data_IF_844526320168
#
_entry.id   IF_844526320168
#
_cell.length_a   1.000
_cell.length_b   1.000
_cell.length_c   1.000
_cell.angle_alpha   90.00
_cell.angle_beta   90.00
_cell.angle_gamma   90.00
#
_symmetry.space_group_name_H-M   'P 1'
#
loop_
_entity.id
_entity.type
_entity.pdbx_description
1 polymer ?
#
# COMPACT_ATOMS: atom_id res chain seq x y z
N UNK A 1 -4.06 32.16 78.66
CA UNK A 1 -4.74 31.96 77.39
C UNK A 1 -3.42 32.49 76.21
N UNK A 2 -3.31 31.14 75.45
CA UNK A 2 -2.48 30.58 74.36
C UNK A 2 -3.40 30.85 73.51
N UNK A 3 -3.15 31.75 71.77
CA UNK A 3 -3.62 31.17 71.01
C UNK A 3 -3.25 30.39 70.18
N UNK A 4 -4.29 29.41 69.77
CA UNK A 4 -3.92 28.22 68.83
C UNK A 4 -3.79 28.70 67.55
N UNK A 5 -2.60 28.55 66.86
CA UNK A 5 -2.65 29.60 65.24
C UNK A 5 -2.92 28.12 64.37
N UNK A 6 -3.46 27.75 63.70
CA UNK A 6 -4.24 26.96 62.57
C UNK A 6 -3.73 27.21 61.88
N UNK A 7 -2.84 26.29 61.08
CA UNK A 7 -2.07 26.50 59.87
C UNK A 7 -2.47 25.63 58.41
N UNK A 8 -3.23 26.40 57.57
CA UNK A 8 -3.75 26.10 56.72
C UNK A 8 -2.83 25.95 55.60
N UNK A 9 -2.57 24.35 55.46
CA UNK A 9 -1.76 23.95 54.18
C UNK A 9 -2.62 23.48 53.55
N UNK A 10 -2.66 25.00 52.35
CA UNK A 10 -3.02 24.44 51.04
C UNK A 10 -2.36 23.77 50.18
N UNK A 11 -2.90 22.41 50.19
CA UNK A 11 -2.17 21.70 48.81
C UNK A 11 -3.06 21.78 47.76
N UNK A 12 -1.66 22.53 46.62
CA UNK A 12 -1.62 23.00 45.25
C UNK A 12 -1.44 21.86 44.90
N UNK A 13 -2.41 20.85 44.05
CA UNK A 13 -2.37 20.25 43.29
C UNK A 13 -2.36 20.41 41.73
N UNK A 14 -0.76 20.05 41.35
CA UNK A 14 -0.73 20.31 39.99
C UNK A 14 -1.59 18.98 39.30
N UNK A 15 -2.39 19.49 38.07
CA UNK A 15 -2.98 18.70 37.36
C UNK A 15 -1.69 18.80 36.20
N UNK A 16 -0.91 17.31 36.62
CA UNK A 16 -0.89 17.58 34.74
C UNK A 16 -1.13 16.90 34.25
N UNK A 17 -2.02 17.83 33.20
CA UNK A 17 -2.39 17.43 31.87
C UNK A 17 -1.38 16.84 30.78
N UNK A 18 -1.06 15.78 31.23
CA UNK A 18 0.00 15.55 29.96
C UNK A 18 -0.84 15.37 28.59
N UNK A 19 -0.47 16.19 27.84
CA UNK A 19 -1.23 15.88 26.29
C UNK A 19 -0.73 14.73 25.89
N UNK A 20 -1.82 13.55 25.97
CA UNK A 20 -0.98 12.24 25.58
C UNK A 20 -1.39 12.78 23.79
N UNK A 21 -0.37 12.87 23.27
CA UNK A 21 -0.58 12.81 21.73
C UNK A 21 -1.19 11.42 20.97
N UNK A 22 -2.10 11.47 20.40
CA UNK A 22 -2.93 10.43 20.18
C UNK A 22 -1.78 9.35 19.68
N UNK A 23 -1.88 8.38 19.71
CA UNK A 23 -1.35 7.19 18.85
C UNK A 23 -1.01 7.34 17.92
N UNK A 24 -0.07 7.40 17.03
CA UNK A 24 -0.19 7.42 15.89
C UNK A 24 -0.79 6.10 14.93
N UNK A 25 -1.95 6.67 14.34
CA UNK A 25 -2.76 5.24 13.39
C UNK A 25 -1.80 4.64 12.85
N UNK A 26 -1.37 3.68 13.36
CA UNK A 26 -0.22 2.75 12.71
C UNK A 26 -1.59 2.24 11.12
N UNK A 27 -1.57 2.21 10.19
CA UNK A 27 -1.50 2.02 8.84
C UNK A 27 -1.03 0.59 8.35
N UNK A 28 -2.12 -0.09 8.68
CA UNK A 28 -1.54 -1.58 7.33
C UNK A 28 -1.64 -1.52 6.40
N UNK A 29 -0.21 -2.06 5.66
CA UNK A 29 -0.37 -2.22 4.02
C UNK A 29 -1.66 -2.86 3.74
N UNK A 30 -2.68 -2.33 2.21
CA UNK A 30 -2.83 -3.24 1.62
C UNK A 30 -3.10 -4.89 1.42
N UNK A 31 -3.80 -5.53 1.86
CA UNK A 31 -3.51 -7.08 1.25
C UNK A 31 -3.64 -6.51 -0.51
N UNK A 32 -3.09 -7.67 -1.26
CA UNK A 32 -2.65 -7.08 -3.36
C UNK A 32 -2.78 -8.89 -3.44
N UNK A 33 -3.27 -8.67 -4.34
CA UNK A 33 -3.77 -10.03 -5.40
C UNK A 33 -3.51 -9.79 -6.72
N UNK A 34 -2.88 -10.77 -7.64
CA UNK A 34 -2.72 -10.67 -9.04
C UNK A 34 -3.73 -10.88 -9.29
N UNK A 35 -4.34 -10.55 -10.06
CA UNK A 35 -6.00 -11.12 -11.10
C UNK A 35 -5.98 -11.22 -12.53
N UNK A 36 -4.90 -10.56 -12.83
CA UNK A 36 -4.71 -10.74 -14.15
C UNK A 36 -3.48 -10.27 -14.73
N UNK A 37 -2.63 -10.85 -16.34
CA UNK A 37 -1.85 -10.09 -17.47
C UNK A 37 -1.88 -10.26 -18.12
N UNK A 38 -2.24 -9.35 -18.97
CA UNK A 38 -2.59 -9.79 -20.82
C UNK A 38 -1.32 -8.52 -21.06
N UNK A 39 -0.49 -9.56 -22.12
CA UNK A 39 0.88 -8.85 -22.95
C UNK A 39 0.37 -8.49 -24.37
N UNK A 40 1.03 -7.66 -25.02
CA UNK A 40 0.97 -8.14 -26.64
C UNK A 40 2.39 -7.75 -26.72
N UNK A 41 2.70 -7.15 -28.06
CA UNK A 41 3.41 -7.06 -28.60
C UNK A 41 4.90 -5.74 -27.84
N UNK A 42 4.05 -5.18 -27.69
CA UNK A 42 4.41 -3.03 -26.78
C UNK A 42 3.70 -3.23 -26.20
N UNK A 43 2.95 -3.60 -25.74
CA UNK A 43 1.15 -3.14 -24.71
C UNK A 43 0.91 -4.14 -23.94
N UNK A 44 1.00 -4.14 -22.61
CA UNK A 44 0.20 -4.37 -21.81
C UNK A 44 -0.50 -4.26 -20.59
N UNK A 45 -1.09 -4.90 -19.91
CA UNK A 45 -1.95 -4.52 -18.59
C UNK A 45 -1.80 -5.81 -17.77
N UNK A 46 -1.93 -5.33 -16.31
CA UNK A 46 -1.30 -5.68 -15.07
C UNK A 46 -2.46 -5.64 -14.33
N UNK A 47 -3.90 -6.41 -14.24
CA UNK A 47 -4.65 -5.96 -13.05
C UNK A 47 -4.63 -6.90 -11.64
N UNK A 48 -3.91 -5.80 -10.62
CA UNK A 48 -4.04 -5.74 -9.21
C UNK A 48 -5.49 -5.62 -8.55
N UNK A 49 -5.78 -6.32 -7.24
CA UNK A 49 -6.87 -6.61 -6.62
C UNK A 49 -6.68 -6.13 -5.02
N UNK A 50 -6.57 -4.89 -4.40
CA UNK A 50 -6.28 -4.03 -3.59
C UNK A 50 -7.46 -4.59 -2.36
N UNK A 51 -7.07 -5.06 -1.25
CA UNK A 51 -8.02 -4.84 -0.12
C UNK A 51 -7.42 -4.00 1.18
N UNK A 52 -8.11 -3.07 1.03
CA UNK A 52 -7.58 -2.32 2.93
C UNK A 52 -8.44 -2.82 3.67
N UNK A 53 -7.17 -3.24 5.10
CA UNK A 53 -7.18 -3.89 6.41
C UNK A 53 -8.00 -2.50 7.29
N UNK A 54 -7.67 -1.09 6.80
CA UNK A 54 -8.08 -0.29 7.65
C UNK A 54 -9.50 0.17 8.15
N UNK A 55 -9.51 0.64 9.00
CA UNK A 55 -11.20 1.19 8.94
C UNK A 55 -11.16 2.57 8.57
N UNK A 56 -10.46 2.93 7.91
CA UNK A 56 -10.33 3.96 7.47
C UNK A 56 -9.76 4.08 6.14
N UNK A 57 -10.10 4.92 5.02
CA UNK A 57 -9.87 5.25 3.59
C UNK A 57 -8.39 5.23 3.54
N UNK A 58 -8.39 4.63 2.31
CA UNK A 58 -6.76 4.82 2.10
C UNK A 58 -6.67 5.78 0.65
N UNK A 59 -5.91 6.97 -0.05
CA UNK A 59 -5.50 7.97 -0.80
C UNK A 59 -4.42 7.47 -1.22
N UNK A 60 -4.11 6.62 -2.57
CA UNK A 60 -3.04 6.27 -3.36
C UNK A 60 -2.70 7.28 -4.26
N UNK A 61 -1.78 7.67 -4.03
CA UNK A 61 -1.58 8.95 -4.86
C UNK A 61 -0.72 8.55 -6.05
N UNK A 62 -0.07 7.60 -6.10
CA UNK A 62 1.20 6.78 -6.66
C UNK A 62 1.34 5.73 -6.55
N UNK A 63 2.14 4.78 -7.53
CA UNK A 63 2.32 3.45 -6.88
C UNK A 63 3.72 3.28 -8.08
N UNK A 64 4.44 1.93 -7.45
CA UNK A 64 5.59 1.63 -8.27
C UNK A 64 5.42 0.41 -8.02
N UNK A 65 5.27 -0.81 -9.25
CA UNK A 65 5.70 -1.40 -8.84
C UNK A 65 6.77 -2.33 -9.87
N UNK A 66 6.95 -3.68 -8.89
CA UNK A 66 8.56 -4.65 -9.03
C UNK A 66 7.41 -5.61 -9.84
N UNK A 67 7.27 -6.23 -11.33
CA UNK A 67 7.05 -7.44 -11.67
C UNK A 67 7.83 -8.44 -12.02
N UNK A 68 8.11 -9.78 -11.15
CA UNK A 68 8.58 -10.85 -11.98
C UNK A 68 7.24 -11.67 -12.07
N UNK A 69 7.91 -12.93 -12.85
CA UNK A 69 7.10 -14.03 -13.72
C UNK A 69 8.37 -15.23 -13.57
N UNK A 70 8.01 -15.98 -12.50
CA UNK A 70 8.56 -17.05 -12.09
C UNK A 70 9.19 -16.21 -11.02
N UNK A 71 10.98 -16.90 -11.11
CA UNK A 71 11.71 -16.30 -10.47
C UNK A 71 12.47 -15.18 -11.21
N UNK A 72 11.92 -14.78 -12.71
CA UNK A 72 12.85 -13.99 -13.39
C UNK A 72 12.42 -12.58 -12.77
N UNK A 73 12.97 -11.31 -13.03
CA UNK A 73 12.28 -9.99 -12.60
C UNK A 73 12.36 -8.95 -13.92
N UNK A 74 10.74 -9.33 -14.54
CA UNK A 74 10.85 -8.87 -15.58
C UNK A 74 10.71 -6.94 -15.86
N UNK A 75 10.83 -6.40 -14.57
CA UNK A 75 10.92 -4.76 -14.74
C UNK A 75 10.07 -4.03 -13.71
N UNK A 76 10.21 -2.75 -13.67
CA UNK A 76 9.62 -1.80 -13.07
C UNK A 76 8.87 -1.05 -13.79
N UNK A 77 7.39 -0.73 -12.69
CA UNK A 77 6.23 -0.02 -13.82
C UNK A 77 6.10 1.05 -12.31
N UNK A 78 5.96 2.31 -13.51
CA UNK A 78 5.60 3.53 -12.35
C UNK A 78 4.24 3.92 -12.56
N UNK A 79 3.41 4.43 -11.21
CA UNK A 79 1.88 4.52 -12.36
C UNK A 79 1.81 5.80 -11.27
N UNK A 80 1.39 6.79 -11.93
CA UNK A 80 0.86 8.00 -11.19
C UNK A 80 -0.63 8.00 -11.26
N UNK A 81 -1.68 6.93 -11.88
CA UNK A 81 -3.15 6.81 -11.57
C UNK A 81 -3.05 6.80 -9.90
N UNK A 82 -4.37 7.61 -9.53
CA UNK A 82 -4.75 7.85 -7.92
C UNK A 82 -5.50 6.83 -7.74
N UNK A 83 -5.46 6.23 -6.87
CA UNK A 83 -6.08 4.61 -6.45
C UNK A 83 -6.92 5.41 -5.04
N UNK A 84 -7.90 5.37 -4.82
CA UNK A 84 -9.02 5.16 -3.68
C UNK A 84 -9.34 4.20 -3.35
N UNK A 85 -9.03 3.85 -2.02
CA UNK A 85 -9.42 2.57 -1.41
C UNK A 85 -10.10 2.59 -0.30
N UNK A 86 -11.39 2.06 -0.29
CA UNK A 86 -12.46 2.47 0.84
C UNK A 86 -11.92 1.85 2.14
N UNK A 87 -12.60 2.22 3.24
CA UNK A 87 -12.49 1.81 4.62
C UNK A 87 -12.75 0.21 4.38
N UNK A 88 -12.22 -0.92 5.06
CA UNK A 88 -12.52 -2.68 4.91
C UNK A 88 -12.94 -2.81 3.64
N UNK A 89 -12.53 -2.21 2.46
CA UNK A 89 -13.10 -2.43 0.98
C UNK A 89 -12.55 -2.68 -0.20
N UNK A 90 -12.58 -3.06 -1.08
CA UNK A 90 -11.87 -3.73 -1.99
C UNK A 90 -11.87 -3.06 -3.74
N UNK A 91 -10.81 -2.58 -4.02
CA UNK A 91 -10.71 -1.95 -5.22
C UNK A 91 -10.08 -2.92 -6.39
N UNK A 92 -9.94 -3.30 -7.72
CA UNK A 92 -9.00 -3.89 -8.59
C UNK A 92 -8.99 -2.74 -9.76
N UNK A 93 -7.32 -2.74 -9.33
CA UNK A 93 -7.10 -1.43 -10.51
C UNK A 93 -5.87 -2.01 -11.70
N UNK A 94 -5.92 -1.42 -12.40
CA UNK A 94 -5.14 -1.83 -14.10
C UNK A 94 -4.26 -1.11 -14.11
N UNK A 95 -3.03 -1.78 -14.18
CA UNK A 95 -1.88 -0.61 -14.86
C UNK A 95 -1.60 -0.76 -15.95
N UNK A 96 -0.81 -0.10 -16.75
CA UNK A 96 -0.28 0.23 -18.17
C UNK A 96 1.02 -0.91 -18.14
N UNK A 97 1.52 -1.74 -18.71
CA UNK A 97 3.00 -2.08 -18.75
C UNK A 97 3.88 -0.91 -19.79
N UNK A 98 5.16 -0.30 -19.21
CA UNK A 98 5.51 0.56 -20.61
C UNK A 98 6.38 -1.01 -21.41
N UNK A 99 6.16 -0.37 -22.93
CA UNK A 99 6.69 -1.47 -23.71
C UNK A 99 8.25 -2.26 -23.56
N UNK A 100 9.02 -2.11 -22.98
CA UNK A 100 9.88 -2.79 -22.55
C UNK A 100 9.42 -3.42 -21.39
N UNK A 101 8.68 -3.81 -20.52
CA UNK A 101 8.37 -4.44 -19.92
C UNK A 101 6.99 -5.80 -20.33
N UNK A 102 6.45 -5.21 -20.85
CA UNK A 102 5.33 -5.72 -22.09
C UNK A 102 6.32 -6.79 -23.19
N UNK A 103 7.47 -6.30 -23.50
CA UNK A 103 7.72 -7.47 -24.35
C UNK A 103 8.56 -8.07 -23.63
N UNK A 104 9.16 -7.90 -22.56
CA UNK A 104 10.34 -9.11 -21.46
C UNK A 104 9.05 -10.25 -20.97
N UNK A 105 7.98 -9.72 -20.32
CA UNK A 105 6.84 -10.21 -19.98
C UNK A 105 6.57 -11.17 -21.37
N UNK A 106 6.33 -10.47 -22.01
CA UNK A 106 5.62 -11.54 -23.30
C UNK A 106 6.84 -13.10 -24.04
N UNK A 107 7.89 -12.64 -23.97
CA UNK A 107 9.27 -13.25 -24.41
C UNK A 107 9.05 -14.31 -23.24
N UNK A 108 9.50 -13.94 -22.02
CA UNK A 108 9.12 -15.03 -20.83
C UNK A 108 7.79 -16.04 -20.76
N UNK A 109 6.60 -15.40 -21.27
CA UNK A 109 5.89 -16.58 -21.50
C UNK A 109 5.82 -17.53 -22.49
N UNK A 110 6.35 -16.72 -23.92
CA UNK A 110 6.42 -17.62 -24.85
C UNK A 110 7.18 -18.95 -24.41
N UNK A 111 8.41 -18.34 -24.25
CA UNK A 111 8.84 -19.58 -23.62
C UNK A 111 9.13 -20.75 -22.39
N UNK A 112 7.91 -19.72 -21.46
CA UNK A 112 7.67 -20.87 -20.43
C UNK A 112 5.86 -20.89 -20.61
N UNK A 113 5.41 -21.55 -21.22
CA UNK A 113 3.93 -21.84 -22.19
C UNK A 113 3.42 -22.61 -20.38
N UNK A 114 2.05 -22.70 -20.29
CA UNK A 114 1.40 -23.20 -19.70
C UNK A 114 1.32 -22.17 -18.11
N UNK A 115 0.66 -22.07 -17.02
CA UNK A 115 0.79 -21.25 -16.12
C UNK A 115 1.90 -20.99 -15.09
N UNK A 116 2.15 -19.64 -15.28
CA UNK A 116 3.04 -18.82 -14.63
C UNK A 116 3.00 -18.37 -13.33
N UNK A 117 3.34 -18.03 -11.97
CA UNK A 117 3.12 -17.45 -11.23
C UNK A 117 3.95 -16.10 -11.51
N UNK A 118 2.94 -15.13 -11.37
CA UNK A 118 2.82 -13.29 -10.81
C UNK A 118 3.37 -12.97 -10.12
N UNK A 119 4.74 -12.38 -9.08
CA UNK A 119 4.68 -11.76 -8.21
C UNK A 119 5.00 -10.00 -8.42
N UNK A 120 4.10 -9.38 -7.67
CA UNK A 120 4.81 -8.25 -7.89
C UNK A 120 4.71 -7.38 -6.34
N UNK A 121 5.99 -6.66 -6.33
CA UNK A 121 5.89 -6.40 -4.95
C UNK A 121 5.75 -4.44 -5.28
N UNK A 122 4.86 -4.07 -4.72
CA UNK A 122 3.99 -2.63 -4.49
C UNK A 122 4.66 -1.83 -3.16
N UNK A 123 4.93 -0.08 -4.25
CA UNK A 123 5.62 0.70 -2.85
C UNK A 123 4.27 1.83 -3.47
N UNK A 124 3.22 1.80 -2.63
CA UNK A 124 2.05 2.46 -2.70
C UNK A 124 2.21 4.12 -1.36
N UNK A 125 2.49 5.06 -2.66
CA UNK A 125 2.16 6.19 -1.55
C UNK A 125 1.19 7.19 -0.99
N UNK A 126 0.77 6.73 -0.14
CA UNK A 126 -0.15 7.18 0.68
C UNK A 126 -0.35 8.34 1.30
N UNK A 127 -1.71 9.29 1.09
CA UNK A 127 -1.70 10.64 1.28
C UNK A 127 -2.46 10.85 2.85
N UNK A 128 -1.87 11.39 3.83
CA UNK A 128 -2.37 11.78 5.38
C UNK A 128 -3.62 13.16 4.86
N UNK A 129 -3.97 13.00 5.99
CA UNK A 129 -4.91 13.96 6.13
C UNK A 129 -4.43 15.69 6.61
N UNK A 130 -2.69 15.13 6.84
CA UNK A 130 -2.05 16.71 7.08
C UNK A 130 -0.95 16.51 5.93
N UNK A 131 -1.55 16.01 4.91
CA UNK A 131 -0.43 16.11 3.24
C UNK A 131 0.84 15.69 3.18
N UNK A 132 1.31 14.92 4.48
CA UNK A 132 2.56 14.31 4.56
C UNK A 132 2.29 12.59 3.48
N UNK A 133 2.85 12.09 3.18
CA UNK A 133 3.05 11.11 2.54
C UNK A 133 3.61 9.89 3.37
N UNK A 134 3.45 8.72 3.20
CA UNK A 134 3.48 7.49 3.81
C UNK A 134 3.20 5.95 3.22
N UNK A 135 4.64 5.62 2.83
CA UNK A 135 5.06 4.30 1.55
C UNK A 135 4.42 3.39 2.48
N UNK A 136 4.05 2.78 2.00
CA UNK A 136 3.11 0.82 2.49
C UNK A 136 3.39 0.50 1.10
N UNK A 137 4.03 -0.88 1.57
CA UNK A 137 5.08 -1.59 0.63
C UNK A 137 3.43 -3.13 1.06
N UNK A 138 3.47 -3.65 -0.22
CA UNK A 138 2.65 -5.33 -0.43
C UNK A 138 3.19 -5.79 -1.23
N UNK A 139 3.48 -7.14 -0.87
CA UNK A 139 3.47 -8.08 -2.10
C UNK A 139 2.35 -9.00 -2.56
N UNK A 140 2.08 -8.84 -4.19
CA UNK A 140 0.51 -9.73 -4.55
C UNK A 140 1.44 -10.60 -5.51
N UNK A 141 1.06 -11.76 -5.41
CA UNK A 141 0.73 -13.28 -6.05
C UNK A 141 -0.60 -13.45 -6.77
N UNK A 142 -0.37 -14.27 -8.17
CA UNK A 142 -0.94 -14.81 -8.92
C UNK A 142 -0.91 -15.75 -9.63
N UNK A 143 -1.39 -16.28 -10.64
CA UNK A 143 -1.29 -17.29 -11.46
C UNK A 143 -1.92 -16.86 -12.86
N UNK A 144 -0.93 -16.59 -13.90
CA UNK A 144 -1.07 -15.99 -15.05
C UNK A 144 -0.91 -17.23 -16.59
N UNK A 145 -1.88 -16.96 -17.34
CA UNK A 145 -1.38 -17.75 -18.55
C UNK A 145 -1.02 -17.13 -19.51
N UNK A 146 -0.12 -18.21 -19.86
CA UNK A 146 0.70 -17.48 -21.60
C UNK A 146 -0.49 -17.43 -22.35
N UNK A 147 -0.43 -16.30 -23.39
CA UNK A 147 -1.36 -16.16 -24.35
C UNK A 147 -1.22 -17.77 -25.62
#
# INVERSE_FOLDING_TARGET
MRPFLLSISVSLALILTGCSTPPEERLDAPAARVTGLVVGNDTGVLTLSFANPNIVPLVIRSSTHTLSLGDKSIGIIDDAEAIGLPNSGRVVHTVKLPAKVAQAAQAYLRANPGEVRATVKSSLEHVTTGDDTVTLKCISTGLVKAP
#
